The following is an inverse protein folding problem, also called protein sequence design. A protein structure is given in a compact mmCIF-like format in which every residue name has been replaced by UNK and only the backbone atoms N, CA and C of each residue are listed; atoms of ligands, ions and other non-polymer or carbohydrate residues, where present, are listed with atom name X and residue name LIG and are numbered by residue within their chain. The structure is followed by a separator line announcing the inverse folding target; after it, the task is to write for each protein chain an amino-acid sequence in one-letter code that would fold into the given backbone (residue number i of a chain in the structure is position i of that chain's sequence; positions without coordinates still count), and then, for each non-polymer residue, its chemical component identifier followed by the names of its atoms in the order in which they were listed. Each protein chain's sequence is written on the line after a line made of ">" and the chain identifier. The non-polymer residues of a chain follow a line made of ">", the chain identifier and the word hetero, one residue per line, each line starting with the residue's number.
data_IF_048451103929
#
_entry.id   IF_048451103929
#
_cell.length_a   1.000
_cell.length_b   1.000
_cell.length_c   1.000
_cell.angle_alpha   90.00
_cell.angle_beta   90.00
_cell.angle_gamma   90.00
#
_symmetry.space_group_name_H-M   'P 1'
#
loop_
_entity.id
_entity.type
_entity.pdbx_description
1 polymer ?
#
# COMPACT_ATOMS: atom_id res chain seq x y z
N UNK A 1 -44.52 0.39 36.30
CA UNK A 1 -43.54 -0.01 36.26
C UNK A 1 -43.49 -1.02 35.34
N UNK A 2 -42.78 -1.36 34.60
CA UNK A 2 -41.79 -2.00 33.27
C UNK A 2 -41.57 -0.96 32.58
N UNK A 3 -40.50 -0.54 32.71
CA UNK A 3 -39.39 -0.15 31.62
C UNK A 3 -38.87 -1.06 30.54
N UNK A 4 -39.13 -1.96 29.39
CA UNK A 4 -38.69 -3.02 28.85
C UNK A 4 -37.27 -2.34 28.45
N UNK A 5 -36.30 -3.11 28.93
CA UNK A 5 -34.69 -2.58 28.84
C UNK A 5 -34.94 -2.93 27.06
N UNK A 6 -34.13 -2.11 25.77
CA UNK A 6 -33.99 -2.03 24.73
C UNK A 6 -32.59 -2.54 24.87
N UNK A 7 -32.25 -4.09 24.57
CA UNK A 7 -30.96 -5.03 25.04
C UNK A 7 -30.46 -3.78 23.39
N UNK A 8 -29.10 -3.23 23.36
CA UNK A 8 -28.44 -2.66 22.40
C UNK A 8 -27.93 -3.67 21.46
N UNK A 9 -28.20 -4.34 20.50
CA UNK A 9 -28.43 -5.34 18.93
C UNK A 9 -26.69 -4.83 19.13
N UNK A 10 -26.04 -6.27 19.28
CA UNK A 10 -24.63 -6.75 19.40
C UNK A 10 -24.43 -5.53 17.82
N UNK A 11 -23.83 -4.74 18.16
CA UNK A 11 -22.45 -4.18 17.76
C UNK A 11 -21.91 -5.02 16.25
N UNK A 12 -22.48 -5.05 15.58
CA UNK A 12 -21.45 -5.90 14.10
C UNK A 12 -20.26 -5.09 14.20
N UNK A 13 -19.79 -6.06 14.50
CA UNK A 13 -18.09 -6.03 15.07
C UNK A 13 -17.81 -6.62 13.41
N UNK A 14 -17.67 -5.35 12.48
CA UNK A 14 -16.66 -5.38 11.29
C UNK A 14 -15.95 -5.88 11.52
N UNK A 15 -15.27 -7.38 11.48
CA UNK A 15 -14.03 -7.88 11.69
C UNK A 15 -13.43 -7.46 9.91
N UNK A 16 -12.69 -6.51 10.18
CA UNK A 16 -11.98 -5.60 9.26
C UNK A 16 -11.45 -7.05 8.88
N UNK A 17 -11.66 -7.84 8.28
CA UNK A 17 -10.88 -8.84 7.55
C UNK A 17 -10.86 -8.19 6.13
N UNK A 18 -9.58 -7.48 6.16
CA UNK A 18 -9.05 -6.75 5.35
C UNK A 18 -8.58 -7.38 4.23
N UNK A 19 -9.11 -8.27 3.45
CA UNK A 19 -9.32 -9.18 2.40
C UNK A 19 -8.51 -8.37 1.60
N UNK A 20 -7.45 -8.70 2.04
CA UNK A 20 -6.28 -7.63 0.46
C UNK A 20 -6.77 -8.39 -1.05
N UNK A 21 -6.63 -7.12 -1.79
CA UNK A 21 -7.12 -7.44 -3.25
C UNK A 21 -5.93 -8.77 -3.66
N UNK A 22 -6.53 -9.59 -4.88
CA UNK A 22 -5.65 -10.59 -5.63
C UNK A 22 -4.19 -9.68 -6.06
N UNK A 23 -4.62 -8.99 -5.97
CA UNK A 23 -3.80 -7.83 -6.72
C UNK A 23 -2.58 -7.32 -5.81
N UNK A 24 -2.72 -7.52 -4.38
CA UNK A 24 -2.02 -6.92 -4.06
C UNK A 24 -0.50 -7.46 -3.60
N UNK A 25 0.67 -6.74 -3.36
CA UNK A 25 2.02 -6.92 -3.61
C UNK A 25 2.79 -6.38 -2.67
N UNK A 26 3.93 -6.91 -2.62
CA UNK A 26 4.86 -7.06 -2.07
C UNK A 26 6.10 -5.70 -2.50
N UNK A 27 6.57 -5.00 -1.70
CA UNK A 27 7.48 -4.03 -2.51
C UNK A 27 8.41 -3.30 -1.16
N UNK A 28 9.63 -3.19 -1.66
CA UNK A 28 10.60 -2.39 -0.70
C UNK A 28 10.90 -0.84 -0.57
N UNK A 29 10.49 -0.22 0.19
CA UNK A 29 11.17 1.18 -0.03
C UNK A 29 11.48 1.94 0.98
N UNK A 30 12.80 2.47 0.65
CA UNK A 30 14.36 2.58 1.19
C UNK A 30 14.19 1.65 1.88
N UNK A 31 14.23 0.65 1.82
CA UNK A 31 14.66 -1.04 3.03
C UNK A 31 13.68 -0.87 3.69
N UNK A 32 12.16 -0.55 4.04
CA UNK A 32 11.26 -0.81 4.35
C UNK A 32 10.42 -1.21 3.91
N UNK A 33 9.70 -2.79 3.64
CA UNK A 33 8.72 -3.10 3.26
C UNK A 33 7.30 -2.98 3.33
N UNK A 34 6.77 -2.74 2.60
CA UNK A 34 5.44 -2.75 2.26
C UNK A 34 4.45 -3.08 1.27
N UNK A 35 3.06 -3.34 1.28
CA UNK A 35 2.51 -3.67 0.67
C UNK A 35 1.59 -3.01 0.17
N UNK A 36 1.48 -2.84 -1.38
CA UNK A 36 0.43 -1.96 -2.23
C UNK A 36 -0.92 -2.85 -2.53
N UNK A 37 -1.83 -2.48 -1.93
CA UNK A 37 -3.39 -2.95 -2.02
C UNK A 37 -3.99 -2.26 -3.20
N UNK A 38 -4.38 -2.61 -4.02
CA UNK A 38 -5.14 -1.53 -5.27
C UNK A 38 -6.86 -2.07 -4.70
N UNK A 39 -7.64 -1.12 -5.39
CA UNK A 39 -8.52 -1.18 -5.40
C UNK A 39 -9.12 -1.56 -6.68
N UNK A 40 -10.34 -2.74 -7.38
CA UNK A 40 -10.51 -3.09 -8.06
C UNK A 40 -10.40 -2.50 -9.68
N UNK A 41 -10.54 -0.98 -9.50
CA UNK A 41 -10.13 0.03 -10.90
C UNK A 41 -8.76 0.54 -10.36
N UNK A 42 -7.91 0.50 -9.41
CA UNK A 42 -6.63 1.29 -9.11
C UNK A 42 -5.74 0.46 -9.87
N UNK A 43 -4.75 1.44 -10.63
CA UNK A 43 -3.62 0.31 -10.88
C UNK A 43 -2.93 0.02 -10.27
N UNK A 44 -1.58 -1.07 -10.32
CA UNK A 44 -0.76 -1.39 -9.18
C UNK A 44 0.42 -0.12 -9.11
N UNK A 45 0.70 0.75 -10.45
CA UNK A 45 1.67 1.78 -10.07
C UNK A 45 0.61 2.41 -9.36
N UNK A 46 -0.77 3.03 -9.40
CA UNK A 46 -1.10 4.15 -8.65
C UNK A 46 -1.24 3.37 -6.96
N UNK A 47 -1.50 2.82 -6.40
CA UNK A 47 -1.70 2.02 -5.04
C UNK A 47 -0.16 2.04 -4.13
N UNK A 48 0.75 1.30 -5.63
CA UNK A 48 2.25 1.62 -4.94
C UNK A 48 2.45 2.88 -4.30
N UNK A 49 2.16 4.40 -5.19
CA UNK A 49 2.68 5.25 -5.04
C UNK A 49 1.67 5.98 -3.94
N UNK A 50 0.41 5.52 -3.47
CA UNK A 50 -0.55 5.62 -2.60
C UNK A 50 0.42 5.28 -1.63
N UNK A 51 0.60 4.36 -1.64
CA UNK A 51 1.10 3.79 -0.14
C UNK A 51 2.28 4.23 0.31
N UNK A 52 3.34 4.42 -0.77
CA UNK A 52 4.74 4.95 -0.53
C UNK A 52 4.96 6.54 -0.01
N UNK A 53 3.43 6.83 -0.86
CA UNK A 53 3.45 8.80 -0.05
C UNK A 53 2.11 8.53 1.33
N UNK A 54 2.28 7.70 1.79
CA UNK A 54 1.16 7.45 2.97
C UNK A 54 2.23 7.00 3.80
N UNK A 55 3.33 6.41 3.33
CA UNK A 55 4.13 5.59 4.61
C UNK A 55 5.57 6.95 4.41
N UNK A 56 5.59 7.72 3.42
CA UNK A 56 6.61 8.94 3.62
C UNK A 56 6.04 10.05 4.08
N UNK A 57 5.01 9.90 4.17
CA UNK A 57 4.11 11.44 4.67
C UNK A 57 4.05 12.48 3.44
N UNK A 58 4.19 12.06 1.96
CA UNK A 58 4.31 13.02 0.97
C UNK A 58 4.24 12.58 -0.49
N UNK A 59 3.71 13.22 -1.15
CA UNK A 59 3.11 12.59 -2.45
C UNK A 59 4.54 12.07 -3.27
N UNK A 60 4.57 11.31 -3.99
CA UNK A 60 5.31 11.27 -5.02
C UNK A 60 4.93 12.02 -5.85
N UNK A 61 6.29 12.95 -6.19
CA UNK A 61 6.26 13.44 -7.36
C UNK A 61 6.42 13.25 -9.07
N UNK A 62 7.65 12.11 -9.20
CA UNK A 62 8.65 11.80 -10.15
C UNK A 62 9.09 10.02 -9.79
N UNK A 63 8.50 9.60 -10.72
CA UNK A 63 8.75 8.10 -10.86
C UNK A 63 10.18 7.95 -12.03
N UNK A 64 10.87 7.63 -11.46
CA UNK A 64 12.19 7.39 -12.32
C UNK A 64 12.20 6.49 -13.63
N UNK A 65 13.30 5.80 -14.09
CA UNK A 65 13.72 4.55 -14.75
C UNK A 65 13.86 3.47 -13.87
N UNK A 66 13.05 2.71 -14.58
CA UNK A 66 13.38 1.12 -13.58
C UNK A 66 14.63 0.58 -13.88
N UNK A 67 15.48 0.14 -13.28
CA UNK A 67 16.57 -0.81 -13.78
C UNK A 67 16.10 -1.67 -12.18
N UNK A 68 16.15 -3.13 -13.32
CA UNK A 68 17.05 -4.55 -12.80
C UNK A 68 18.27 -4.48 -12.46
N UNK A 69 18.38 -5.14 -11.15
CA UNK A 69 20.07 -5.59 -10.53
C UNK A 69 19.06 -6.77 -9.87
N UNK A 70 20.20 -7.95 -10.51
CA UNK A 70 20.06 -9.23 -10.33
C UNK A 70 18.42 -9.47 -10.79
N UNK A 71 17.80 -10.28 -10.27
CA UNK A 71 16.21 -11.04 -9.88
C UNK A 71 15.07 -9.30 -9.12
N UNK A 72 15.62 -8.32 -8.87
CA UNK A 72 15.17 -7.42 -8.53
C UNK A 72 14.72 -6.34 -9.40
N UNK A 73 13.38 -5.68 -9.30
CA UNK A 73 13.74 -4.29 -10.41
C UNK A 73 13.43 -2.81 -9.01
N UNK A 74 14.30 -1.65 -9.59
CA UNK A 74 14.39 -1.12 -8.99
C UNK A 74 14.36 0.48 -8.64
N UNK A 75 13.48 1.46 -8.69
CA UNK A 75 13.11 2.24 -9.13
C UNK A 75 13.17 3.66 -7.91
N UNK A 76 13.80 4.84 -9.24
CA UNK A 76 14.19 5.77 -7.99
C UNK A 76 12.95 6.67 -8.18
N UNK A 77 12.70 6.80 -6.70
CA UNK A 77 11.46 7.79 -6.64
C UNK A 77 11.61 9.40 -5.93
N UNK A 78 10.90 10.41 -6.59
CA UNK A 78 11.26 11.62 -5.84
C UNK A 78 9.74 11.91 -5.45
N UNK A 79 9.85 12.89 -3.88
CA UNK A 79 8.69 13.13 -3.16
C UNK A 79 8.51 14.06 -3.88
N UNK A 80 7.29 14.89 -3.70
CA UNK A 80 7.32 16.57 -3.69
C UNK A 80 7.78 17.20 -2.89
N UNK A 81 8.22 16.73 -1.17
CA UNK A 81 9.04 17.62 -0.93
C UNK A 81 10.47 17.56 -1.14
N UNK A 82 11.22 17.28 -2.08
CA UNK A 82 12.43 16.96 -2.78
C UNK A 82 13.09 15.80 -1.87
N UNK A 83 12.53 14.95 -1.21
CA UNK A 83 12.99 13.74 -0.80
C UNK A 83 12.83 12.62 -1.58
N UNK A 84 14.18 11.54 -2.05
CA UNK A 84 14.25 10.68 -2.90
C UNK A 84 14.36 9.54 -2.35
N UNK A 85 13.52 8.53 -2.99
CA UNK A 85 13.87 7.38 -2.21
C UNK A 85 13.74 6.16 -3.47
N UNK A 86 13.97 5.08 -3.34
CA UNK A 86 14.16 4.00 -3.86
C UNK A 86 13.22 2.42 -3.27
N UNK A 87 11.88 2.65 -4.22
CA UNK A 87 11.37 1.01 -4.36
C UNK A 87 11.80 -0.34 -5.10
N UNK A 88 12.04 -1.05 -4.29
CA UNK A 88 12.90 -2.28 -4.77
C UNK A 88 11.42 -2.68 -4.80
N UNK A 89 11.19 -4.17 -5.91
CA UNK A 89 10.28 -5.13 -6.50
C UNK A 89 11.27 -6.33 -6.13
N UNK A 90 11.06 -7.11 -5.51
CA UNK A 90 11.43 -8.47 -5.83
C UNK A 90 10.28 -9.27 -6.34
N UNK A 91 10.79 -9.54 -7.82
CA UNK A 91 10.29 -10.06 -9.20
C UNK A 91 9.60 -11.67 -8.25
N UNK A 92 8.23 -12.05 -7.93
CA UNK A 92 8.15 -13.27 -7.48
C UNK A 92 9.52 -14.14 -8.37
N UNK A 93 10.00 -14.82 -7.73
CA UNK A 93 10.74 -16.02 -8.06
C UNK A 93 10.00 -17.07 -8.20
N UNK A 94 9.31 -17.41 -8.85
CA UNK A 94 8.96 -18.68 -9.39
C UNK A 94 9.80 -19.78 -9.85
#
# INVERSE_FOLDING_TARGET
>A
MMDVPIEPAPAHQVLHMTTMSKLAFGFAFNGTKLVADPAEEESLHDAMLRTIGQHAGATVAECGRCKRVGDQYTYPITLDNGVRGKVVIEGNAT
#
